data_IF_118445688768
#
_entry.id   IF_118445688768
#
_cell.length_a   1.000
_cell.length_b   1.000
_cell.length_c   1.000
_cell.angle_alpha   90.00
_cell.angle_beta   90.00
_cell.angle_gamma   90.00
#
_symmetry.space_group_name_H-M   'P 1'
#
loop_
_entity.id
_entity.type
_entity.pdbx_description
1 polymer ?
#
# COMPACT_ATOMS: atom_id res chain seq x y z
N UNK A 1 13.99 -16.74 15.87
CA UNK A 1 15.78 -16.23 16.16
C UNK A 1 15.34 -14.78 15.18
N UNK A 2 15.66 -13.63 15.98
CA UNK A 2 15.81 -12.22 14.99
C UNK A 2 17.08 -11.77 15.24
N UNK A 3 18.11 -11.64 14.05
CA UNK A 3 19.18 -10.98 14.20
C UNK A 3 19.04 -9.79 13.81
N UNK A 4 18.86 -9.20 15.00
CA UNK A 4 19.01 -7.49 14.57
C UNK A 4 20.55 -7.05 14.38
N UNK A 5 20.98 -6.69 12.99
CA UNK A 5 21.81 -5.69 12.05
C UNK A 5 22.05 -5.18 13.23
N UNK A 6 23.60 -4.87 13.99
CA UNK A 6 24.26 -3.91 14.95
C UNK A 6 24.18 -2.35 14.44
N UNK A 7 23.28 -1.60 15.02
CA UNK A 7 23.08 -0.14 14.81
C UNK A 7 24.66 0.56 15.51
N UNK A 8 25.44 1.01 13.97
CA UNK A 8 27.03 1.10 14.38
C UNK A 8 27.20 2.47 15.47
N UNK A 9 27.07 2.46 16.68
CA UNK A 9 27.47 3.59 17.45
C UNK A 9 28.43 4.42 16.69
N UNK A 10 28.22 5.50 17.21
CA UNK A 10 29.12 6.89 16.65
C UNK A 10 30.73 6.66 17.35
N UNK A 11 31.45 6.34 15.71
CA UNK A 11 33.23 6.24 16.29
C UNK A 11 33.69 7.50 15.63
N UNK A 12 33.54 7.92 16.74
CA UNK A 12 34.61 9.61 17.08
C UNK A 12 36.35 8.92 17.39
N UNK A 13 36.97 8.12 16.59
CA UNK A 13 37.87 7.35 16.53
C UNK A 13 38.93 7.26 15.19
N UNK A 14 40.37 7.59 15.40
CA UNK A 14 41.51 7.54 14.20
C UNK A 14 41.16 6.30 13.16
N UNK A 15 40.87 6.56 12.01
CA UNK A 15 40.34 6.03 11.03
C UNK A 15 40.86 4.80 10.62
N UNK A 16 40.15 3.85 10.70
CA UNK A 16 39.88 2.38 9.65
C UNK A 16 39.11 2.91 8.35
N UNK A 17 39.74 3.39 7.31
CA UNK A 17 39.14 2.92 6.37
C UNK A 17 38.35 1.35 5.83
N UNK A 18 37.12 1.32 6.27
CA UNK A 18 36.49 -0.07 5.74
C UNK A 18 36.12 0.20 4.74
N UNK A 19 36.30 -0.55 3.78
CA UNK A 19 35.78 -0.72 2.41
C UNK A 19 34.19 -1.15 2.89
N UNK A 20 33.36 -0.61 3.08
CA UNK A 20 31.69 0.03 2.59
C UNK A 20 31.43 -1.04 1.25
N UNK A 21 31.08 -1.61 1.52
CA UNK A 21 30.11 -2.39 0.00
C UNK A 21 29.36 -1.07 -0.32
N UNK A 22 30.03 -0.91 -2.05
CA UNK A 22 29.08 0.34 -2.39
C UNK A 22 27.50 0.80 -2.70
N UNK A 23 27.24 -0.76 -2.42
CA UNK A 23 25.55 -1.41 -2.50
C UNK A 23 25.05 -0.93 -1.03
N UNK A 24 25.61 -1.01 -0.09
CA UNK A 24 25.33 -0.09 1.33
C UNK A 24 25.43 0.97 1.65
N UNK A 25 26.86 1.88 0.47
CA UNK A 25 26.53 3.28 0.79
C UNK A 25 25.96 3.38 -0.10
N UNK A 26 24.67 2.77 -1.42
CA UNK A 26 23.92 3.43 -2.17
C UNK A 26 22.53 3.32 -1.11
N UNK A 27 22.16 2.25 -0.59
CA UNK A 27 21.19 2.33 -0.11
C UNK A 27 21.42 3.29 1.31
N UNK A 28 21.90 3.45 2.16
CA UNK A 28 22.45 4.89 3.21
C UNK A 28 22.05 6.16 2.73
N UNK A 29 22.60 6.43 1.39
CA UNK A 29 22.44 7.40 0.76
C UNK A 29 21.03 7.69 -0.24
N UNK A 30 20.22 6.56 -0.61
CA UNK A 30 19.17 6.58 -0.99
C UNK A 30 17.36 7.07 0.11
N UNK A 31 18.17 6.51 1.50
CA UNK A 31 17.53 6.40 2.65
C UNK A 31 17.61 8.05 3.37
N UNK A 32 18.71 8.37 3.44
CA UNK A 32 18.99 10.09 3.97
C UNK A 32 18.77 10.32 3.09
N UNK A 33 17.95 10.44 1.70
CA UNK A 33 17.31 11.23 1.06
C UNK A 33 15.86 10.92 0.47
N UNK A 34 15.33 10.08 1.54
CA UNK A 34 13.68 9.86 1.58
C UNK A 34 13.47 9.12 0.13
N UNK A 35 13.97 8.16 -0.15
CA UNK A 35 14.11 7.90 -2.08
C UNK A 35 14.38 5.73 -0.68
N UNK A 36 13.03 5.47 -0.85
CA UNK A 36 12.93 4.29 -0.94
C UNK A 36 12.07 3.05 -1.98
N UNK A 37 12.94 1.66 -1.66
CA UNK A 37 12.12 0.93 -2.90
C UNK A 37 10.32 0.76 -2.61
N UNK A 38 9.88 0.91 -3.50
CA UNK A 38 8.41 0.89 -3.77
C UNK A 38 8.00 -0.17 -4.20
N UNK A 39 7.36 -1.27 -3.81
CA UNK A 39 6.83 -2.17 -4.96
C UNK A 39 5.54 -1.41 -6.14
N UNK A 40 5.57 -1.18 -7.18
CA UNK A 40 4.42 -0.87 -7.84
C UNK A 40 3.11 -2.15 -7.81
N UNK A 41 1.99 -1.49 -7.14
CA UNK A 41 0.86 -2.04 -7.30
C UNK A 41 0.49 -2.56 -8.62
N UNK A 42 -0.19 -3.87 -8.84
CA UNK A 42 -0.93 -4.09 -10.16
C UNK A 42 -2.27 -3.27 -9.87
N UNK A 43 -2.43 -1.40 -10.64
CA UNK A 43 -3.41 -1.25 -10.83
C UNK A 43 -4.29 -1.55 -12.15
N UNK A 44 -5.53 -1.67 -11.98
CA UNK A 44 -6.22 -1.85 -13.15
C UNK A 44 -6.41 -0.73 -14.40
N UNK A 45 -6.10 -0.96 -15.32
CA UNK A 45 -6.22 0.31 -16.42
C UNK A 45 -7.56 0.77 -16.70
N UNK A 46 -7.74 1.86 -15.66
CA UNK A 46 -8.77 2.45 -15.50
C UNK A 46 -8.72 3.76 -17.02
N UNK A 47 -9.87 3.73 -17.97
CA UNK A 47 -10.09 4.63 -18.52
C UNK A 47 -10.23 6.43 -17.76
N UNK A 48 -10.46 7.51 -18.21
CA UNK A 48 -10.89 8.45 -17.45
C UNK A 48 -12.23 8.24 -17.70
N UNK A 49 -13.47 7.93 -18.11
CA UNK A 49 -15.02 7.51 -18.07
C UNK A 49 -15.28 6.78 -16.81
N UNK A 50 -14.13 5.74 -16.36
CA UNK A 50 -14.40 4.99 -15.21
C UNK A 50 -13.87 5.97 -14.16
N UNK A 51 -13.04 6.69 -14.07
CA UNK A 51 -12.11 7.52 -13.12
C UNK A 51 -13.38 8.80 -12.72
N UNK A 52 -13.92 8.74 -13.67
CA UNK A 52 -15.26 9.76 -13.67
C UNK A 52 -16.16 9.48 -12.72
N UNK A 53 -16.73 8.38 -13.46
CA UNK A 53 -17.36 7.75 -12.63
C UNK A 53 -17.75 7.45 -11.27
N UNK A 54 -16.41 6.38 -10.70
CA UNK A 54 -16.16 6.01 -9.42
C UNK A 54 -16.02 8.02 -8.48
N UNK A 55 -15.34 8.61 -9.11
CA UNK A 55 -15.53 9.94 -8.50
C UNK A 55 -17.14 10.10 -8.33
N UNK A 56 -18.01 10.09 -9.13
CA UNK A 56 -19.28 10.88 -9.40
C UNK A 56 -19.93 10.07 -8.07
N UNK A 57 -20.02 8.76 -8.00
CA UNK A 57 -20.88 7.87 -7.28
C UNK A 57 -20.01 7.78 -5.89
N UNK A 58 -18.42 8.07 -5.35
CA UNK A 58 -18.31 8.18 -4.19
C UNK A 58 -18.70 9.63 -3.23
N UNK A 59 -18.55 10.69 -3.97
CA UNK A 59 -19.36 11.68 -4.14
C UNK A 59 -20.77 11.53 -3.69
N UNK A 60 -21.38 11.08 -4.77
CA UNK A 60 -23.29 11.09 -4.51
C UNK A 60 -23.52 10.23 -2.87
N UNK A 61 -22.32 9.39 -2.49
CA UNK A 61 -22.35 8.06 -1.50
C UNK A 61 -21.91 8.49 -0.35
N UNK A 62 -20.90 9.42 -0.29
CA UNK A 62 -19.99 9.83 0.90
C UNK A 62 -21.12 9.88 2.11
N UNK A 63 -22.13 10.63 2.02
CA UNK A 63 -22.91 11.07 3.54
C UNK A 63 -23.83 9.67 3.32
N UNK A 64 -24.38 8.91 2.97
CA UNK A 64 -24.64 8.02 3.10
C UNK A 64 -25.32 7.04 4.77
N UNK A 65 -26.19 6.91 5.08
CA UNK A 65 -26.04 6.20 6.36
C UNK A 65 -25.44 4.79 6.13
N UNK A 66 -24.85 3.89 7.66
CA UNK A 66 -24.25 2.84 7.41
C UNK A 66 -25.21 1.83 7.17
N UNK A 67 -26.98 2.58 7.63
CA UNK A 67 -27.97 1.42 7.29
C UNK A 67 -28.66 1.18 5.65
N UNK A 68 -28.17 2.38 4.99
CA UNK A 68 -28.51 2.33 3.57
C UNK A 68 -28.08 1.23 2.90
N UNK A 69 -26.70 1.03 3.30
CA UNK A 69 -25.61 -0.03 2.53
C UNK A 69 -26.08 -1.39 3.32
N UNK A 70 -26.62 -1.53 4.00
CA UNK A 70 -27.20 -2.89 4.45
C UNK A 70 -28.06 -3.79 4.27
N UNK A 71 -28.88 -2.52 3.34
CA UNK A 71 -30.00 -3.14 2.32
C UNK A 71 -30.18 -2.83 1.04
N UNK A 72 -28.51 -2.96 0.60
CA UNK A 72 -28.03 -3.07 -0.84
C UNK A 72 -27.83 -4.87 -1.32
N UNK A 73 -28.69 -5.54 -1.81
CA UNK A 73 -28.00 -6.94 -2.07
C UNK A 73 -26.90 -6.67 -3.66
N UNK A 74 -26.05 -7.16 -3.31
CA UNK A 74 -24.99 -7.23 -3.86
C UNK A 74 -24.30 -8.49 -5.09
N UNK A 75 -24.08 -8.48 -5.82
CA UNK A 75 -24.18 -9.82 -7.09
C UNK A 75 -22.93 -9.64 -7.54
N UNK A 76 -22.06 -10.41 -7.80
CA UNK A 76 -20.96 -10.59 -8.66
C UNK A 76 -20.40 -11.47 -9.80
N UNK A 77 -20.26 -11.82 -10.92
CA UNK A 77 -20.39 -12.90 -11.52
C UNK A 77 -18.28 -13.21 -11.51
N UNK A 78 -18.15 -14.16 -11.32
CA UNK A 78 -16.74 -14.53 -10.80
C UNK A 78 -16.75 -15.69 -11.76
N UNK A 79 -15.39 -16.23 -12.62
CA UNK A 79 -15.57 -17.32 -13.65
C UNK A 79 -15.56 -18.63 -12.47
N UNK A 80 -16.59 -19.22 -12.99
CA UNK A 80 -16.84 -20.58 -12.45
C UNK A 80 -17.89 -20.86 -10.91
N UNK A 81 -18.14 -19.58 -10.14
CA UNK A 81 -19.19 -19.61 -9.22
C UNK A 81 -19.82 -18.12 -9.58
N UNK A 82 -21.21 -18.60 -8.87
CA UNK A 82 -22.13 -17.70 -8.26
C UNK A 82 -21.95 -16.74 -7.17
N UNK A 83 -21.48 -15.59 -6.82
CA UNK A 83 -20.95 -15.26 -5.17
C UNK A 83 -22.40 -14.22 -4.99
N UNK A 84 -22.67 -14.84 -4.13
CA UNK A 84 -24.21 -13.89 -3.39
C UNK A 84 -22.47 -12.92 -2.22
N UNK A 85 -23.20 -11.61 -1.82
CA UNK A 85 -21.77 -11.24 -1.22
C UNK A 85 -22.50 -10.16 -0.52
N UNK A 86 -23.00 -11.19 1.07
CA UNK A 86 -23.58 -10.67 2.06
C UNK A 86 -23.28 -9.53 3.19
N UNK A 87 -22.38 -8.36 2.44
CA UNK A 87 -21.25 -7.81 3.86
C UNK A 87 -22.36 -7.81 4.96
N UNK A 88 -22.43 -8.28 5.70
CA UNK A 88 -22.54 -8.09 7.35
C UNK A 88 -21.77 -7.38 8.20
N UNK A 89 -21.78 -5.93 8.09
CA UNK A 89 -20.97 -5.17 9.62
C UNK A 89 -21.80 -5.79 10.48
N UNK A 90 -21.01 -6.54 11.22
CA UNK A 90 -20.93 -6.56 13.10
C UNK A 90 -20.01 -5.47 13.46
N UNK A 91 -19.90 -4.71 14.23
CA UNK A 91 -18.96 -3.95 15.25
C UNK A 91 -18.83 -5.19 16.10
#
# INVERSE_FOLDING_TARGET
>A
MHKRFNTVKNLSGRGRKYKVSPKLALIETLDRGGLHGRRTWKALLLRMRHVEAHLAFGRGHLKQDPSFWSTILWSDESKGLINLIVVNNYD
#
